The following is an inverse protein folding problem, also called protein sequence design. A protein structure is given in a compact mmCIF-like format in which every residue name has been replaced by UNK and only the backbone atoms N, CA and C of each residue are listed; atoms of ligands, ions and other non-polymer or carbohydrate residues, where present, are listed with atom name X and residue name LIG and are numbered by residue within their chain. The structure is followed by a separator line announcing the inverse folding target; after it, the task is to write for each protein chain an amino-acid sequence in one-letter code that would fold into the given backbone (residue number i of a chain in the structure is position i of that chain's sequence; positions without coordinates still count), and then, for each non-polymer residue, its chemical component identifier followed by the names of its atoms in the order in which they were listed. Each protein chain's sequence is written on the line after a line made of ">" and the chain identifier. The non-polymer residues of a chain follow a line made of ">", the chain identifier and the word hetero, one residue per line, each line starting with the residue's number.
data_IF_981222709016
#
_entry.id   IF_981222709016
#
_cell.length_a   1.000
_cell.length_b   1.000
_cell.length_c   1.000
_cell.angle_alpha   90.00
_cell.angle_beta   90.00
_cell.angle_gamma   90.00
#
_symmetry.space_group_name_H-M   'P 1'
#
loop_
_entity.id
_entity.type
_entity.pdbx_description
1 polymer ?
#
# COMPACT_ATOMS: atom_id res chain seq x y z
N UNK A 1 10.31 -10.38 -7.17
CA UNK A 1 8.69 -10.73 -7.26
C UNK A 1 8.60 -10.92 -8.74
N UNK A 2 7.51 -12.23 -9.30
CA UNK A 2 7.25 -12.13 -10.50
C UNK A 2 5.97 -11.56 -10.88
N UNK A 3 5.69 -11.37 -12.68
CA UNK A 3 4.42 -10.69 -12.79
C UNK A 3 3.52 -11.97 -12.69
N UNK A 4 2.14 -11.34 -12.58
CA UNK A 4 1.15 -12.33 -12.40
C UNK A 4 0.19 -12.76 -13.33
N UNK A 5 0.21 -11.63 -14.28
CA UNK A 5 -0.31 -11.90 -15.64
C UNK A 5 -1.92 -11.49 -15.41
N UNK A 6 -2.09 -11.06 -14.09
CA UNK A 6 -3.81 -10.39 -13.59
C UNK A 6 -3.77 -8.42 -13.84
N UNK A 7 -5.00 -8.94 -14.26
CA UNK A 7 -4.96 -7.48 -14.34
C UNK A 7 -4.44 -6.23 -12.49
N UNK A 8 -4.56 -5.27 -13.14
CA UNK A 8 -4.11 -4.23 -11.25
C UNK A 8 -2.66 -4.99 -10.86
N UNK A 9 -1.98 -6.38 -11.32
CA UNK A 9 -0.55 -6.54 -10.60
C UNK A 9 0.61 -5.32 -11.28
N UNK A 10 0.58 -5.45 -9.52
CA UNK A 10 2.00 -4.22 -9.13
C UNK A 10 3.14 -4.68 -10.34
N UNK A 11 3.68 -5.44 -10.55
CA UNK A 11 4.89 -5.95 -10.98
C UNK A 11 4.81 -5.40 -12.25
N UNK A 12 3.57 -5.64 -12.82
CA UNK A 12 3.47 -5.61 -14.71
C UNK A 12 3.19 -4.05 -14.57
N UNK A 13 3.06 -3.11 -13.86
CA UNK A 13 2.82 -1.87 -13.44
C UNK A 13 3.97 -1.02 -13.54
N UNK A 14 5.13 -1.62 -12.39
CA UNK A 14 6.55 -1.32 -12.46
C UNK A 14 7.10 -1.61 -13.81
N UNK A 15 7.27 -2.97 -14.22
CA UNK A 15 7.78 -2.96 -15.40
C UNK A 15 7.28 -2.14 -16.83
N UNK A 16 6.03 -1.95 -17.11
CA UNK A 16 5.56 -0.93 -17.52
C UNK A 16 5.84 0.38 -17.69
N UNK A 17 6.06 0.92 -16.57
CA UNK A 17 6.51 1.88 -16.41
C UNK A 17 8.39 1.74 -16.43
N UNK A 18 9.08 0.55 -15.96
CA UNK A 18 10.11 1.31 -16.35
C UNK A 18 10.54 1.43 -17.77
N UNK A 19 9.83 0.48 -18.62
CA UNK A 19 9.91 0.28 -20.01
C UNK A 19 9.52 1.90 -21.00
N UNK A 20 8.49 2.31 -19.84
CA UNK A 20 7.79 3.67 -20.70
C UNK A 20 9.28 4.89 -20.59
N UNK A 21 9.83 4.36 -19.55
CA UNK A 21 10.28 5.65 -18.64
C UNK A 21 12.30 5.74 -19.06
N UNK A 22 12.61 4.17 -19.94
CA UNK A 22 13.70 4.11 -20.34
C UNK A 22 13.49 4.82 -21.89
N UNK A 23 12.31 4.10 -22.46
CA UNK A 23 12.19 4.78 -24.05
C UNK A 23 11.97 6.32 -24.17
N UNK A 24 11.34 6.87 -23.17
CA UNK A 24 11.16 8.61 -22.91
C UNK A 24 12.56 9.33 -22.47
N UNK A 25 13.05 8.66 -21.26
CA UNK A 25 14.16 9.78 -20.58
C UNK A 25 15.49 8.29 -20.22
N UNK A 26 16.31 8.13 -21.40
CA UNK A 26 17.46 6.96 -21.22
C UNK A 26 18.14 7.35 -20.48
N UNK A 27 18.60 8.64 -20.00
CA UNK A 27 19.59 9.03 -19.46
C UNK A 27 19.41 8.92 -17.66
N UNK A 28 18.19 8.84 -17.70
CA UNK A 28 17.79 8.92 -15.85
C UNK A 28 16.96 8.32 -15.30
N UNK A 29 17.16 6.89 -16.13
CA UNK A 29 16.02 5.47 -14.83
C UNK A 29 17.18 4.76 -14.61
N UNK A 30 18.43 4.92 -14.95
CA UNK A 30 19.76 4.12 -14.18
C UNK A 30 19.74 4.78 -12.61
N UNK A 31 19.67 5.53 -12.37
CA UNK A 31 19.60 6.32 -10.86
C UNK A 31 18.36 5.86 -9.82
N UNK A 32 17.31 6.56 -10.54
CA UNK A 32 16.10 6.51 -9.28
C UNK A 32 14.78 5.74 -10.38
N UNK A 33 14.24 4.51 -9.47
CA UNK A 33 12.86 4.08 -9.96
C UNK A 33 12.00 5.47 -9.95
N UNK A 34 12.15 6.63 -9.38
CA UNK A 34 10.82 7.56 -9.00
C UNK A 34 11.97 8.52 -9.17
N UNK A 35 11.84 9.08 -9.80
CA UNK A 35 12.77 11.02 -10.16
C UNK A 35 12.39 11.85 -9.30
N UNK A 36 12.88 13.11 -9.26
CA UNK A 36 12.23 14.07 -8.91
C UNK A 36 11.89 14.72 -10.03
N UNK A 37 10.55 15.19 -10.35
CA UNK A 37 10.21 16.05 -11.73
C UNK A 37 9.63 17.65 -10.89
N UNK A 38 10.96 18.71 -12.27
CA UNK A 38 10.56 19.76 -11.62
C UNK A 38 9.98 20.51 -13.21
N UNK A 39 9.13 21.00 -13.57
CA UNK A 39 8.31 21.72 -14.68
C UNK A 39 8.47 20.87 -15.62
N UNK A 40 9.06 21.07 -17.23
CA UNK A 40 8.91 20.47 -18.43
C UNK A 40 10.02 18.99 -18.47
N UNK A 41 11.23 19.87 -17.15
CA UNK A 41 12.44 18.78 -17.08
C UNK A 41 12.28 17.28 -15.70
N UNK A 42 12.54 16.66 -16.52
CA UNK A 42 12.67 15.78 -15.22
C UNK A 42 14.30 15.39 -14.83
N UNK A 43 14.51 16.37 -13.34
CA UNK A 43 15.91 16.11 -13.06
C UNK A 43 16.14 14.94 -12.76
N UNK A 44 16.83 14.28 -13.62
CA UNK A 44 17.45 13.00 -13.05
C UNK A 44 18.55 12.84 -12.53
N UNK A 45 19.16 13.84 -11.28
CA UNK A 45 19.99 13.74 -10.56
C UNK A 45 19.37 13.64 -9.21
N UNK A 46 18.03 14.09 -9.06
CA UNK A 46 17.28 13.14 -7.35
C UNK A 46 16.35 12.82 -7.77
N UNK A 47 16.43 11.82 -6.21
CA UNK A 47 15.16 10.99 -5.94
C UNK A 47 14.26 12.16 -5.64
N UNK A 48 12.85 11.37 -5.78
CA UNK A 48 11.78 12.24 -5.34
C UNK A 48 11.55 12.71 -3.91
N UNK A 49 11.55 13.14 -3.24
CA UNK A 49 10.91 13.60 -1.78
C UNK A 49 9.96 13.18 -1.64
N UNK A 50 10.13 13.05 -0.13
CA UNK A 50 8.90 12.24 0.71
C UNK A 50 7.95 13.48 0.25
N UNK A 51 7.71 14.13 0.38
CA UNK A 51 6.82 15.65 0.49
C UNK A 51 6.22 15.82 -1.23
N UNK A 52 6.60 15.35 -2.17
CA UNK A 52 6.80 15.34 -3.49
C UNK A 52 5.85 13.92 -3.76
N UNK A 53 6.22 12.57 -2.96
CA UNK A 53 5.30 11.02 -2.88
C UNK A 53 4.35 11.44 -2.38
N UNK A 54 4.00 12.45 -1.35
CA UNK A 54 2.68 12.37 -0.64
C UNK A 54 2.02 13.38 -1.24
N UNK A 55 2.24 14.52 -1.96
CA UNK A 55 1.68 15.31 -2.71
C UNK A 55 0.80 14.43 -3.64
N UNK A 56 1.82 13.67 -4.31
CA UNK A 56 1.13 12.84 -5.28
C UNK A 56 0.25 11.71 -4.74
N UNK A 57 0.38 10.93 -3.87
CA UNK A 57 -0.93 10.56 -2.99
C UNK A 57 -1.81 11.18 -3.18
N UNK A 58 -1.86 12.11 -2.37
CA UNK A 58 -2.86 13.35 -1.49
C UNK A 58 -3.73 13.49 -2.51
N UNK A 59 -3.17 14.05 -4.19
CA UNK A 59 -3.85 14.15 -5.56
C UNK A 59 -4.49 13.11 -6.45
N UNK A 60 -4.06 11.79 -5.91
CA UNK A 60 -4.67 10.68 -6.45
C UNK A 60 -5.75 10.20 -5.54
N UNK A 61 -5.29 10.39 -3.88
CA UNK A 61 -6.97 9.92 -3.22
C UNK A 61 -8.31 11.22 -3.26
N UNK A 62 -7.90 12.08 -3.95
CA UNK A 62 -9.10 13.05 -4.36
C UNK A 62 -9.27 12.98 -5.54
N UNK A 63 -8.74 13.04 -6.52
CA UNK A 63 -9.42 12.31 -7.99
C UNK A 63 -9.90 11.17 -7.81
N UNK A 64 -9.87 9.90 -6.82
CA UNK A 64 -10.33 8.73 -6.41
C UNK A 64 -12.41 9.41 -5.29
N UNK A 65 -11.82 10.55 -5.24
CA UNK A 65 -12.81 11.27 -4.63
C UNK A 65 -12.99 11.06 -3.11
N UNK A 66 -12.11 10.46 -2.68
CA UNK A 66 -11.78 10.04 -0.67
C UNK A 66 -12.04 11.62 -0.50
N UNK A 67 -13.35 11.13 0.91
CA UNK A 67 -13.43 12.34 1.30
C UNK A 67 -12.02 13.50 2.03
N UNK A 68 -12.21 14.49 1.68
CA UNK A 68 -11.08 15.25 2.61
C UNK A 68 -10.11 15.20 3.90
N UNK A 69 -11.27 14.67 4.90
CA UNK A 69 -10.46 14.13 5.86
C UNK A 69 -9.78 13.13 5.60
N UNK A 70 -10.60 12.26 5.21
CA UNK A 70 -9.83 10.96 5.09
C UNK A 70 -8.36 11.17 4.47
N UNK A 71 -8.40 11.52 3.68
CA UNK A 71 -7.35 11.62 2.51
C UNK A 71 -6.26 12.56 3.41
N UNK A 72 -6.33 13.45 4.39
CA UNK A 72 -5.63 14.20 5.48
C UNK A 72 -4.57 12.81 6.04
N UNK A 73 -5.32 12.27 6.09
CA UNK A 73 -4.96 10.91 7.35
C UNK A 73 -4.04 9.92 6.20
N UNK A 74 -4.32 9.67 5.38
CA UNK A 74 -3.28 9.27 4.08
C UNK A 74 -1.84 9.70 4.31
N UNK A 75 -1.09 9.00 4.53
CA UNK A 75 0.62 9.37 4.07
C UNK A 75 1.59 7.62 3.38
N UNK A 76 2.32 7.64 3.24
CA UNK A 76 3.19 7.18 2.47
C UNK A 76 3.12 5.73 3.14
N UNK A 77 2.98 5.68 4.43
CA UNK A 77 2.72 3.97 5.92
C UNK A 77 1.56 3.64 5.03
N UNK A 78 0.73 4.54 4.90
CA UNK A 78 -0.90 3.83 4.78
C UNK A 78 -0.79 2.76 3.49
N UNK A 79 -0.13 3.37 2.83
CA UNK A 79 0.25 1.67 1.38
C UNK A 79 0.42 0.90 2.45
N UNK A 80 1.52 0.79 3.14
CA UNK A 80 2.32 -0.46 3.42
C UNK A 80 0.84 -1.27 4.41
N UNK A 81 0.75 -0.50 5.44
CA UNK A 81 -0.50 -0.71 6.42
C UNK A 81 -2.02 -1.49 5.58
N UNK A 82 -2.31 -0.71 4.53
CA UNK A 82 -3.68 -1.02 3.52
C UNK A 82 -3.20 -2.46 2.91
N UNK A 83 -2.01 -2.55 2.25
CA UNK A 83 -1.46 -3.80 1.74
C UNK A 83 -1.17 -5.33 2.45
N UNK A 84 -1.40 -4.76 3.71
CA UNK A 84 -0.78 -5.56 4.81
C UNK A 84 -2.30 -6.28 5.69
N UNK A 85 -2.88 -5.57 5.53
CA UNK A 85 -4.34 -5.76 6.33
C UNK A 85 -5.30 -6.61 4.96
N UNK A 86 -4.58 -5.81 3.78
CA UNK A 86 -5.39 -6.95 2.83
C UNK A 86 -5.04 -7.88 2.48
N UNK A 87 -3.64 -8.30 2.13
CA UNK A 87 -2.76 -9.33 2.64
C UNK A 87 -3.62 -10.42 3.22
N UNK A 88 -3.52 -9.85 4.71
CA UNK A 88 -4.20 -10.64 6.40
C UNK A 88 -5.50 -10.81 5.59
N UNK A 89 -6.59 -9.76 5.26
CA UNK A 89 -7.88 -10.38 4.54
C UNK A 89 -8.37 -11.11 4.28
N UNK A 90 -7.07 -11.65 3.20
CA UNK A 90 -7.11 -12.92 2.36
C UNK A 90 -6.63 -13.94 2.87
N UNK A 91 -6.45 -14.33 3.85
CA UNK A 91 -5.90 -15.68 4.25
C UNK A 91 -4.20 -15.53 4.41
N UNK A 92 -4.02 -14.68 3.85
CA UNK A 92 -2.15 -15.01 3.56
C UNK A 92 -1.46 -15.01 4.91
N UNK A 93 -0.47 -16.05 5.13
CA UNK A 93 -0.26 -16.32 6.74
C UNK A 93 0.97 -15.00 6.93
N UNK A 94 0.90 -14.68 8.23
CA UNK A 94 1.57 -13.40 8.82
C UNK A 94 2.81 -13.22 8.60
N UNK A 95 3.64 -14.48 8.92
CA UNK A 95 5.02 -15.23 8.54
C UNK A 95 5.25 -14.58 6.39
N UNK A 96 4.53 -14.96 5.59
CA UNK A 96 4.59 -14.39 4.70
C UNK A 96 4.38 -13.05 4.09
N UNK A 97 3.68 -11.84 5.20
CA UNK A 97 3.10 -10.95 5.35
C UNK A 97 4.57 -9.52 5.46
N UNK A 98 5.16 -10.30 6.76
CA UNK A 98 5.96 -10.33 7.13
C UNK A 98 7.45 -10.00 6.66
N UNK A 99 7.78 -11.34 5.66
CA UNK A 99 8.69 -11.53 4.92
C UNK A 99 8.57 -10.60 3.50
N UNK A 100 7.75 -10.37 2.80
CA UNK A 100 7.00 -9.54 1.87
C UNK A 100 7.45 -7.84 2.22
N UNK A 101 6.84 -7.42 3.55
CA UNK A 101 6.58 -6.42 4.28
C UNK A 101 8.57 -6.09 4.42
N UNK A 102 9.07 -6.69 4.07
CA UNK A 102 10.84 -6.58 5.13
C UNK A 102 10.70 -5.92 6.45
N UNK A 103 9.70 -6.62 7.34
CA UNK A 103 9.42 -6.12 8.64
C UNK A 103 10.50 -6.90 9.58
N UNK A 104 10.98 -6.28 10.35
CA UNK A 104 12.42 -7.24 11.22
C UNK A 104 11.96 -8.20 12.39
N UNK A 105 10.40 -7.95 12.68
CA UNK A 105 9.73 -8.48 14.23
C UNK A 105 8.43 -8.92 13.32
N UNK A 106 8.21 -9.78 13.69
CA UNK A 106 6.52 -10.62 13.58
C UNK A 106 5.71 -9.37 14.80
N UNK A 107 5.72 -8.94 15.68
CA UNK A 107 4.77 -7.94 15.70
C UNK A 107 4.78 -6.02 15.62
N UNK A 108 5.70 -6.21 14.40
CA UNK A 108 5.88 -4.89 13.25
C UNK A 108 4.34 -5.14 12.39
N UNK A 109 4.21 -6.14 11.89
CA UNK A 109 3.09 -6.13 10.93
C UNK A 109 1.93 -6.11 11.31
N UNK A 110 1.86 -6.85 12.57
CA UNK A 110 0.51 -6.75 13.44
C UNK A 110 0.21 -5.10 14.08
N UNK A 111 0.61 -4.31 14.11
CA UNK A 111 0.56 -3.31 14.52
C UNK A 111 -0.39 -2.26 13.22
N UNK A 112 0.09 -2.97 11.82
CA UNK A 112 0.01 -2.43 10.60
C UNK A 112 -1.94 -2.80 10.23
N UNK A 113 -2.00 -4.13 10.39
CA UNK A 113 -2.94 -5.16 10.21
C UNK A 113 -4.20 -4.68 10.87
N UNK A 114 -5.58 -4.22 10.26
CA UNK A 114 -6.40 -3.82 10.67
C UNK A 114 -7.20 -4.85 10.45
N UNK A 115 -8.27 -5.84 11.29
CA UNK A 115 -9.68 -6.46 11.48
C UNK A 115 -10.45 -5.98 10.42
N UNK A 116 -10.86 -6.91 9.38
CA UNK A 116 -11.93 -6.40 8.49
C UNK A 116 -13.27 -6.12 9.68
N UNK A 117 -14.34 -5.82 8.99
CA UNK A 117 -15.42 -5.38 9.92
C UNK A 117 -16.25 -6.82 9.61
N UNK A 118 -16.14 -7.56 9.25
CA UNK A 118 -16.50 -9.10 8.97
C UNK A 118 -16.24 -9.74 9.97
N UNK A 119 -14.87 -9.82 10.32
CA UNK A 119 -13.83 -10.30 11.18
C UNK A 119 -14.39 -9.86 12.42
N UNK A 120 -14.54 -8.65 12.92
CA UNK A 120 -15.25 -8.35 14.01
C UNK A 120 -16.45 -8.43 14.29
N UNK A 121 -17.38 -8.44 13.26
CA UNK A 121 -18.46 -9.05 13.11
C UNK A 121 -18.58 -10.33 13.25
N UNK A 122 -17.88 -11.48 13.13
CA UNK A 122 -17.91 -12.83 13.48
C UNK A 122 -17.53 -13.05 14.82
N UNK A 123 -16.59 -12.59 15.53
CA UNK A 123 -15.84 -12.16 16.89
C UNK A 123 -17.46 -11.84 17.57
N UNK A 124 -18.34 -10.69 17.42
CA UNK A 124 -19.20 -10.25 18.01
C UNK A 124 -20.51 -11.53 18.02
N UNK A 125 -20.88 -12.26 16.94
CA UNK A 125 -21.36 -13.27 16.92
C UNK A 125 -20.80 -14.69 17.18
N UNK A 126 -20.18 -15.20 17.37
CA UNK A 126 -19.43 -16.26 17.95
C UNK A 126 -20.19 -15.81 19.74
N UNK A 127 -19.07 -14.89 19.88
CA UNK A 127 -19.37 -14.32 21.38
C UNK A 127 -20.85 -14.87 21.85
N UNK A 128 -21.74 -13.68 20.96
CA UNK A 128 -23.44 -13.85 21.56
C UNK A 128 -23.80 -15.09 21.12
N UNK A 129 -23.10 -15.94 20.71
CA UNK A 129 -23.92 -17.18 20.56
C UNK A 129 -23.48 -18.67 21.78
N UNK A 130 -22.17 -17.85 23.11
CA UNK A 130 -22.03 -18.67 23.90
C UNK A 130 -22.66 -19.00 24.90
N UNK A 131 -23.30 -20.76 25.38
CA UNK A 131 -24.12 -20.31 26.53
C UNK A 131 -23.76 -19.49 27.58
N UNK A 132 -24.58 -18.97 28.22
CA UNK A 132 -23.96 -17.76 29.18
C UNK A 132 -23.96 -16.31 29.08
N UNK A 133 -24.24 -15.82 27.57
CA UNK A 133 -23.98 -14.61 27.47
C UNK A 133 -25.54 -13.87 27.74
N UNK A 134 -26.93 -14.60 28.13
CA UNK A 134 -27.84 -13.61 28.76
C UNK A 134 -27.43 -12.73 30.30
N UNK A 135 -27.59 -11.54 29.54
CA UNK A 135 -27.44 -10.43 30.61
C UNK A 135 -28.65 -10.56 31.47
N UNK A 136 -28.36 -10.75 32.64
CA UNK A 136 -29.17 -10.98 33.99
C UNK A 136 -29.48 -9.06 33.83
#
# INVERSE_FOLDING_TARGET
>A
MAPSGREHCPVDFILSYMDFARDKYPEGVEKFLFPSLSGKNIPLSKTMSYQSALRQLRKVTSELNIPVEDSKRFGLHSCRGGAATAASNAGVPLPVIQEAGRWTSEQAPKGYIQPSEEVKGLVSRTLSSLPGASRK
#
